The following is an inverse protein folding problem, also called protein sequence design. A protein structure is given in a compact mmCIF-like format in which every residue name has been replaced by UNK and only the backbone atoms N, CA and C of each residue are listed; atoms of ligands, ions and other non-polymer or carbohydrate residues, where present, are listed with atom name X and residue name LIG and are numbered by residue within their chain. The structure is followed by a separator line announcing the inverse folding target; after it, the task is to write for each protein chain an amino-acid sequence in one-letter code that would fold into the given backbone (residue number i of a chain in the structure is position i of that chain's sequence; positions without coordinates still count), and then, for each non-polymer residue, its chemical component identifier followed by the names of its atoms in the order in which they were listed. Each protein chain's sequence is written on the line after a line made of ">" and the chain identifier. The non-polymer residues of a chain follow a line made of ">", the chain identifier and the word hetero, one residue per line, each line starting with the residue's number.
data_IF_995642892620
#
_entry.id   IF_995642892620
#
_cell.length_a   1.000
_cell.length_b   1.000
_cell.length_c   1.000
_cell.angle_alpha   90.00
_cell.angle_beta   90.00
_cell.angle_gamma   90.00
#
_symmetry.space_group_name_H-M   'P 1'
#
loop_
_entity.id
_entity.type
_entity.pdbx_description
1 polymer ?
#
# COMPACT_ATOMS: atom_id res chain seq x y z
N UNK A 1 -7.95 66.08 25.85
CA UNK A 1 -9.23 65.08 25.02
C UNK A 1 -9.16 65.16 23.55
N UNK A 2 -8.84 66.33 23.01
CA UNK A 2 -8.61 65.46 21.41
C UNK A 2 -7.33 64.35 21.46
N UNK A 3 -5.78 64.27 21.86
CA UNK A 3 -5.33 63.61 21.65
C UNK A 3 -5.41 61.98 21.93
N UNK A 4 -6.55 61.67 22.95
CA UNK A 4 -7.46 60.17 23.43
C UNK A 4 -7.82 59.53 22.25
N UNK A 5 -8.50 60.75 21.25
CA UNK A 5 -9.85 60.33 20.46
C UNK A 5 -8.36 60.08 19.04
N UNK A 6 -7.97 60.89 18.88
CA UNK A 6 -7.24 60.96 17.31
C UNK A 6 -6.44 59.17 17.63
N UNK A 7 -6.05 58.68 18.95
CA UNK A 7 -5.30 57.57 19.16
C UNK A 7 -6.17 56.21 19.09
N UNK A 8 -7.67 56.48 19.36
CA UNK A 8 -8.59 55.32 19.47
C UNK A 8 -8.91 55.35 17.98
N UNK A 9 -8.45 56.02 16.51
CA UNK A 9 -9.00 56.17 15.68
C UNK A 9 -7.50 55.22 14.73
N UNK A 10 -6.36 55.09 15.18
CA UNK A 10 -5.52 54.72 14.47
C UNK A 10 -5.10 52.77 15.06
N UNK A 11 -6.05 52.18 16.16
CA UNK A 11 -5.93 50.99 15.74
C UNK A 11 -7.51 50.37 15.49
N UNK A 12 -7.66 51.01 14.64
CA UNK A 12 -8.92 50.07 13.63
C UNK A 12 -8.97 49.95 12.34
N UNK A 13 -7.54 48.68 12.20
CA UNK A 13 -7.08 48.43 10.97
C UNK A 13 -7.82 46.88 11.36
N UNK A 14 -9.35 46.53 10.92
CA UNK A 14 -9.96 44.82 10.94
C UNK A 14 -8.87 44.23 9.95
N UNK A 15 -8.58 43.18 10.34
CA UNK A 15 -7.64 42.12 9.88
C UNK A 15 -8.41 41.41 8.72
N UNK A 16 -9.17 41.63 7.40
CA UNK A 16 -9.86 40.87 6.21
C UNK A 16 -8.64 40.41 5.66
N UNK A 17 -8.22 39.74 5.58
CA UNK A 17 -7.27 39.23 4.24
C UNK A 17 -7.93 38.13 3.58
N UNK A 18 -7.54 38.41 2.29
CA UNK A 18 -8.05 37.62 1.41
C UNK A 18 -8.02 36.52 1.22
N UNK A 19 -9.46 35.58 1.24
CA UNK A 19 -9.10 33.62 1.05
C UNK A 19 -8.04 33.67 -0.24
N UNK A 20 -6.88 32.86 0.70
CA UNK A 20 -5.75 32.43 -0.02
C UNK A 20 -5.93 30.76 -0.60
N UNK A 21 -5.98 30.97 -1.78
CA UNK A 21 -6.14 29.03 -2.37
C UNK A 21 -4.82 28.66 -1.86
N UNK A 22 -5.26 27.31 -1.31
CA UNK A 22 -4.27 26.63 -0.83
C UNK A 22 -4.25 25.04 -1.70
N UNK A 23 -3.24 24.90 -3.00
CA UNK A 23 -3.31 23.51 -3.34
C UNK A 23 -3.10 22.37 -2.15
N UNK A 24 -4.13 21.45 -2.26
CA UNK A 24 -4.00 20.51 -1.67
C UNK A 24 -3.62 18.68 -2.35
N UNK A 25 -2.70 18.47 -2.16
CA UNK A 25 -1.84 17.10 -2.66
C UNK A 25 -2.99 16.26 -2.49
N UNK A 26 -4.28 15.71 -3.11
CA UNK A 26 -4.92 14.46 -2.48
C UNK A 26 -4.35 13.21 -2.92
N UNK A 27 -3.89 12.12 -2.31
CA UNK A 27 -3.77 11.11 -3.00
C UNK A 27 -5.07 10.32 -3.59
N UNK A 28 -4.07 10.31 -4.85
CA UNK A 28 -5.41 9.65 -5.60
C UNK A 28 -4.84 7.99 -6.15
N UNK A 29 -5.73 7.14 -5.60
CA UNK A 29 -5.20 5.43 -6.06
C UNK A 29 -5.79 5.27 -7.53
N UNK A 30 -4.00 4.54 -7.66
CA UNK A 30 -3.16 4.04 -8.91
C UNK A 30 -3.89 3.31 -8.87
N UNK A 31 -4.38 2.39 -10.26
CA UNK A 31 -4.62 0.95 -10.37
C UNK A 31 -3.05 -0.10 -10.68
N UNK A 32 -3.14 -0.94 -10.18
CA UNK A 32 -2.24 -1.64 -10.35
C UNK A 32 -2.45 -2.42 -12.11
N UNK A 33 -1.59 -2.75 -12.71
CA UNK A 33 -1.29 -3.51 -13.81
C UNK A 33 -0.74 -4.55 -13.62
N UNK A 34 -0.88 -5.30 -12.56
CA UNK A 34 0.29 -6.64 -12.54
C UNK A 34 -0.27 -7.73 -13.37
N UNK A 35 0.57 -8.35 -13.73
CA UNK A 35 0.23 -9.78 -14.30
C UNK A 35 -0.15 -10.70 -13.06
N UNK A 36 -1.32 -11.79 -13.32
CA UNK A 36 -1.79 -12.73 -12.60
C UNK A 36 -0.59 -14.10 -12.76
N UNK A 37 0.13 -14.06 -11.28
CA UNK A 37 0.69 -15.20 -10.75
C UNK A 37 -0.21 -16.69 -10.86
N UNK A 38 0.78 -17.54 -11.85
CA UNK A 38 -0.82 -19.03 -12.23
C UNK A 38 0.13 -19.43 -10.38
N UNK A 39 -1.39 -19.86 -10.30
CA UNK A 39 -0.83 -20.78 -8.94
C UNK A 39 -0.15 -22.18 -9.50
N UNK A 40 1.18 -22.29 -9.01
CA UNK A 40 1.48 -24.28 -9.43
C UNK A 40 0.71 -25.23 -8.71
N UNK A 41 0.68 -26.41 -9.44
CA UNK A 41 0.43 -27.71 -8.79
C UNK A 41 0.99 -27.97 -7.91
N UNK A 42 0.81 -28.26 -6.50
CA UNK A 42 1.98 -28.26 -5.62
C UNK A 42 1.69 -29.78 -5.26
N UNK A 43 2.80 -30.16 -5.08
CA UNK A 43 3.41 -31.78 -5.07
C UNK A 43 2.33 -32.56 -3.99
N UNK A 44 1.92 -31.90 -2.59
CA UNK A 44 1.07 -32.14 -2.17
C UNK A 44 -0.31 -32.68 -2.50
N UNK A 45 -1.08 -31.87 -3.67
CA UNK A 45 -2.15 -31.74 -4.15
C UNK A 45 -1.64 -33.10 -5.51
N UNK A 46 -1.06 -33.68 -5.11
CA UNK A 46 -0.70 -35.03 -6.03
C UNK A 46 -0.60 -36.52 -5.59
N UNK A 47 -0.72 -36.19 -3.89
CA UNK A 47 -0.49 -37.06 -3.34
C UNK A 47 -1.26 -38.06 -3.14
N UNK A 48 -1.47 -39.49 -3.06
CA UNK A 48 -1.92 -40.34 -3.15
C UNK A 48 -2.88 -40.18 -1.71
N UNK A 49 -4.52 -40.71 -1.43
CA UNK A 49 -5.14 -40.94 -0.26
C UNK A 49 -4.05 -41.78 0.73
N UNK A 50 -3.75 -41.97 1.85
CA UNK A 50 -3.11 -42.85 2.81
C UNK A 50 -1.72 -43.15 2.21
N UNK A 51 -0.82 -41.98 1.31
CA UNK A 51 0.22 -42.21 1.14
C UNK A 51 1.43 -42.37 2.19
N UNK A 52 2.11 -43.54 2.06
CA UNK A 52 3.34 -43.33 3.56
C UNK A 52 4.15 -42.17 3.68
N UNK A 53 4.38 -42.31 5.12
CA UNK A 53 4.99 -41.05 5.70
C UNK A 53 6.49 -40.31 4.88
N UNK A 54 6.90 -41.58 3.91
CA UNK A 54 8.33 -40.98 3.75
C UNK A 54 7.80 -40.39 1.88
N UNK A 55 7.03 -40.70 1.22
CA UNK A 55 6.53 -39.63 0.49
C UNK A 55 5.59 -38.14 0.55
N UNK A 56 5.08 -38.47 1.71
CA UNK A 56 4.23 -37.78 2.42
C UNK A 56 5.71 -36.12 2.91
N UNK A 57 6.65 -37.16 3.16
CA UNK A 57 7.58 -36.34 4.05
C UNK A 57 8.52 -36.05 2.12
N UNK A 58 8.99 -36.36 1.58
CA UNK A 58 9.46 -36.16 0.30
C UNK A 58 8.60 -35.14 -0.32
N UNK A 59 7.23 -35.18 -0.69
CA UNK A 59 6.46 -34.13 -1.38
C UNK A 59 6.25 -32.51 -0.77
N UNK A 60 6.23 -32.33 0.66
CA UNK A 60 6.59 -31.52 1.81
C UNK A 60 8.18 -30.75 1.50
N UNK A 61 8.62 -31.56 1.17
CA UNK A 61 10.66 -30.79 0.79
C UNK A 61 10.22 -30.50 -0.35
N UNK A 62 9.89 -31.06 -1.64
CA UNK A 62 9.61 -30.10 -2.95
C UNK A 62 8.74 -28.93 -2.90
N UNK A 63 7.72 -29.12 -2.34
CA UNK A 63 6.71 -27.85 -2.04
C UNK A 63 7.10 -27.15 -1.40
N UNK A 64 7.73 -26.95 -0.56
CA UNK A 64 8.61 -25.85 0.29
C UNK A 64 9.25 -25.07 -0.41
N UNK A 65 9.87 -25.81 -1.39
CA UNK A 65 10.49 -24.95 -2.30
C UNK A 65 9.68 -24.57 -3.71
N UNK A 66 8.68 -24.70 -3.91
CA UNK A 66 7.76 -24.38 -4.78
C UNK A 66 7.10 -23.04 -4.06
N UNK A 67 6.18 -23.28 -3.17
CA UNK A 67 6.23 -22.21 -2.15
C UNK A 67 7.06 -20.77 -2.10
N UNK A 68 8.52 -21.32 -1.92
CA UNK A 68 9.06 -20.57 -1.32
C UNK A 68 9.47 -19.77 -3.13
N UNK A 69 9.14 -19.96 -4.44
CA UNK A 69 9.18 -19.40 -5.33
C UNK A 69 7.98 -18.71 -5.96
N UNK A 70 6.93 -19.22 -5.65
CA UNK A 70 5.51 -18.68 -5.74
C UNK A 70 5.62 -17.53 -5.13
N UNK A 71 5.63 -17.04 -3.66
CA UNK A 71 5.49 -16.42 -2.77
C UNK A 71 6.44 -15.32 -3.73
N UNK A 72 7.89 -15.18 -3.30
CA UNK A 72 8.53 -14.70 -4.36
C UNK A 72 8.10 -14.01 -5.47
N UNK A 73 7.21 -14.52 -6.34
CA UNK A 73 7.00 -14.12 -7.52
C UNK A 73 5.62 -12.81 -7.02
N UNK A 74 5.09 -13.60 -6.50
CA UNK A 74 3.44 -12.62 -5.56
C UNK A 74 4.10 -11.12 -4.96
N UNK A 75 5.16 -11.34 -4.18
CA UNK A 75 5.76 -10.61 -3.70
C UNK A 75 6.26 -9.65 -4.39
N UNK A 76 7.40 -10.01 -5.35
CA UNK A 76 7.50 -9.19 -6.54
C UNK A 76 6.40 -7.88 -7.87
N UNK A 77 5.01 -8.58 -7.53
CA UNK A 77 4.20 -7.69 -8.63
C UNK A 77 3.39 -7.01 -7.54
N UNK A 78 3.39 -7.78 -5.78
CA UNK A 78 2.63 -6.42 -4.56
C UNK A 78 3.54 -5.04 -4.77
N UNK A 79 5.38 -5.76 -4.71
CA UNK A 79 6.04 -4.62 -4.47
C UNK A 79 6.38 -3.63 -6.16
N UNK A 80 5.91 -4.37 -7.17
CA UNK A 80 5.56 -3.63 -8.38
C UNK A 80 4.13 -2.21 -8.07
N UNK A 81 3.00 -2.95 -7.08
CA UNK A 81 1.69 -1.99 -7.40
C UNK A 81 2.12 -1.15 -5.99
N UNK A 82 2.93 -1.14 -5.06
CA UNK A 82 3.46 0.00 -4.16
C UNK A 82 3.69 1.06 -4.75
N UNK A 83 2.62 2.16 -4.75
CA UNK A 83 3.25 3.55 -4.85
C UNK A 83 5.16 4.01 -5.26
N UNK A 84 4.82 4.64 -6.41
CA UNK A 84 5.94 5.51 -6.00
C UNK A 84 5.61 6.79 -5.82
#
# INVERSE_FOLDING_TARGET
>A
MKSILCLSLLLCSCGFAPARVVEVRIPVPVPCEAPDVEKPVFEVDRLSLGAGIVEQMKALRIERKQRQGYEAELEAVVKGCRGK
#
